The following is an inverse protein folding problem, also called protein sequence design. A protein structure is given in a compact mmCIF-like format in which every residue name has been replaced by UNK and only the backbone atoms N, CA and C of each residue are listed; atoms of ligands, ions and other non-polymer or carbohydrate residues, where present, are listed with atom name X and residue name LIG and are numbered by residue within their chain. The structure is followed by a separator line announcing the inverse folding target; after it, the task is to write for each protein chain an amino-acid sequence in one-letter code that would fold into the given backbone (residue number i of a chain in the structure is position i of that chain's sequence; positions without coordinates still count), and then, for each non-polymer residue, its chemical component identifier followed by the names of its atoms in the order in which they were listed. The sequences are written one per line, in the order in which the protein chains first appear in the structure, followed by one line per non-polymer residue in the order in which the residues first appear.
data_IF_072605648025
#
_entry.id   IF_072605648025
#
_cell.length_a   1.000
_cell.length_b   1.000
_cell.length_c   1.000
_cell.angle_alpha   90.00
_cell.angle_beta   90.00
_cell.angle_gamma   90.00
#
_symmetry.space_group_name_H-M   'P 1'
#
loop_
_entity.id
_entity.type
_entity.pdbx_description
1 polymer ?
#
# COMPACT_ATOMS: atom_id res chain seq x y z
N UNK A 1 -2.17 -8.46 -4.51
CA UNK A 1 -0.83 -7.41 -4.90
C UNK A 1 0.29 -7.73 -5.29
N UNK A 2 1.04 -7.77 -6.30
CA UNK A 2 2.54 -8.33 -6.90
C UNK A 2 3.06 -6.83 -6.13
N UNK A 3 4.38 -6.90 -6.10
CA UNK A 3 5.24 -6.00 -6.37
C UNK A 3 6.81 -6.22 -6.45
N UNK A 4 7.12 -5.91 -7.72
CA UNK A 4 8.04 -6.02 -8.30
C UNK A 4 9.19 -4.71 -8.17
N UNK A 5 10.55 -5.03 -7.93
CA UNK A 5 11.75 -3.70 -7.54
C UNK A 5 12.25 -3.95 -9.37
N UNK A 6 12.29 -2.79 -10.29
CA UNK A 6 12.28 -3.34 -11.58
C UNK A 6 13.63 -1.80 -11.05
N UNK A 7 13.95 -1.40 -10.33
CA UNK A 7 15.39 -0.95 -10.43
C UNK A 7 15.60 0.05 -8.45
N UNK A 8 16.80 0.79 -8.33
CA UNK A 8 17.55 0.91 -7.56
C UNK A 8 16.30 1.27 -6.53
N UNK A 9 14.96 2.55 -6.54
CA UNK A 9 14.36 3.00 -5.76
C UNK A 9 13.39 3.04 -6.79
N UNK A 10 12.33 1.81 -7.71
CA UNK A 10 11.61 1.72 -8.01
C UNK A 10 11.01 0.40 -8.55
N UNK A 11 9.68 0.41 -8.22
CA UNK A 11 8.72 -0.44 -8.07
C UNK A 11 7.94 -0.55 -8.86
N UNK A 12 6.94 -1.94 -9.68
CA UNK A 12 6.29 -1.75 -10.48
C UNK A 12 5.03 -2.96 -9.45
N UNK A 13 3.89 -1.91 -9.70
CA UNK A 13 2.65 -3.10 -8.77
C UNK A 13 1.52 -3.22 -9.48
N UNK A 14 1.16 -4.53 -9.17
CA UNK A 14 0.12 -5.09 -9.88
C UNK A 14 -0.88 -5.03 -8.94
N UNK A 15 -2.19 -4.20 -9.31
CA UNK A 15 -3.15 -4.52 -8.53
C UNK A 15 -4.35 -5.24 -9.52
N UNK A 16 -4.86 -6.54 -8.46
CA UNK A 16 -6.01 -6.87 -9.26
C UNK A 16 -7.71 -6.79 -8.54
N UNK A 17 -7.98 -5.62 -9.38
CA UNK A 17 -9.23 -5.21 -8.75
C UNK A 17 -11.08 -6.20 -8.91
N UNK A 18 -11.89 -5.55 -8.82
CA UNK A 18 -12.75 -6.43 -9.05
C UNK A 18 -13.15 -6.70 -10.70
N UNK A 19 -13.81 -8.11 -11.26
CA UNK A 19 -14.69 -7.80 -12.33
C UNK A 19 -13.21 -8.23 -13.63
N UNK A 20 -12.20 -8.86 -12.70
CA UNK A 20 -10.96 -8.82 -13.83
C UNK A 20 -10.05 -7.74 -14.08
N UNK A 21 -10.33 -6.82 -13.63
CA UNK A 21 -9.64 -5.56 -14.01
C UNK A 21 -8.14 -5.55 -13.14
N UNK A 22 -6.94 -5.39 -14.01
CA UNK A 22 -6.01 -5.83 -13.63
C UNK A 22 -5.29 -4.05 -14.02
N UNK A 23 -4.57 -3.16 -13.00
CA UNK A 23 -4.09 -2.21 -13.19
C UNK A 23 -2.35 -2.50 -12.48
N UNK A 24 -1.83 -1.63 -14.03
CA UNK A 24 -0.29 -1.60 -13.36
C UNK A 24 -0.03 -0.24 -13.43
N UNK A 25 1.00 -0.06 -12.27
CA UNK A 25 1.41 0.94 -11.73
C UNK A 25 3.08 0.83 -11.29
N UNK A 26 4.22 2.21 -11.80
CA UNK A 26 5.71 2.28 -11.27
C UNK A 26 5.26 3.11 -9.94
N UNK A 27 6.17 3.03 -9.45
CA UNK A 27 6.44 3.90 -8.33
C UNK A 27 7.85 4.14 -7.89
N UNK A 28 7.89 5.00 -7.62
CA UNK A 28 9.35 5.33 -6.99
C UNK A 28 9.48 6.08 -5.48
N UNK A 29 10.16 5.38 -4.96
CA UNK A 29 10.80 5.92 -3.68
C UNK A 29 11.54 7.23 -4.00
N UNK A 30 11.39 8.72 -3.57
CA UNK A 30 11.66 9.53 -3.66
C UNK A 30 12.23 10.34 -2.36
N UNK A 31 12.00 9.80 -1.19
CA UNK A 31 13.04 10.06 -0.03
C UNK A 31 13.10 8.70 0.95
N UNK A 32 13.83 8.76 1.72
CA UNK A 32 14.29 7.81 2.74
C UNK A 32 14.95 8.55 4.18
N UNK A 33 14.42 8.53 5.15
CA UNK A 33 14.65 8.78 6.28
C UNK A 33 14.72 7.54 7.38
N UNK A 34 15.68 6.84 7.42
CA UNK A 34 15.72 5.73 8.50
C UNK A 34 15.07 6.17 9.80
N UNK A 35 13.73 5.53 10.07
CA UNK A 35 12.74 5.65 11.56
C UNK A 35 12.06 6.35 11.26
N UNK A 36 11.89 7.78 10.11
CA UNK A 36 11.71 8.48 10.15
C UNK A 36 10.48 8.99 9.27
N UNK A 37 10.71 8.93 7.93
CA UNK A 37 10.17 9.37 6.82
C UNK A 37 10.57 8.52 5.35
N UNK A 38 9.03 7.60 5.09
CA UNK A 38 9.10 7.39 3.70
C UNK A 38 8.33 8.59 2.60
N UNK A 39 8.85 8.88 0.87
CA UNK A 39 7.90 9.37 0.29
C UNK A 39 8.53 9.15 -1.00
N UNK A 40 6.89 8.56 -1.50
CA UNK A 40 7.21 7.68 -3.07
C UNK A 40 6.11 8.30 -3.67
N UNK A 41 6.23 8.17 -4.97
CA UNK A 41 5.53 8.42 -6.22
C UNK A 41 5.00 7.54 -6.92
N UNK A 42 3.92 7.68 -8.03
CA UNK A 42 3.75 7.56 -9.12
C UNK A 42 4.66 7.53 -10.03
N UNK A 43 5.49 7.24 -11.60
CA UNK A 43 5.90 7.92 -12.25
C UNK A 43 5.47 8.17 -13.26
N UNK A 44 3.94 8.46 -13.11
CA UNK A 44 3.01 9.37 -14.14
C UNK A 44 3.37 10.46 -14.75
N UNK A 45 3.42 11.21 -15.76
CA UNK A 45 3.69 12.82 -15.99
C UNK A 45 3.07 13.86 -14.70
N UNK A 46 3.74 14.81 -14.25
CA UNK A 46 3.91 15.61 -13.71
C UNK A 46 2.74 15.74 -12.69
N UNK A 47 1.88 16.32 -13.67
CA UNK A 47 0.21 16.86 -13.12
C UNK A 47 -0.60 15.62 -12.83
N UNK A 48 -0.27 14.35 -12.90
CA UNK A 48 -0.80 12.98 -12.69
C UNK A 48 -0.45 12.20 -12.14
N UNK A 49 0.79 12.36 -11.08
CA UNK A 49 1.21 11.76 -10.03
C UNK A 49 0.59 11.65 -8.48
N UNK A 50 0.19 10.75 -8.42
CA UNK A 50 -0.55 9.96 -7.17
C UNK A 50 1.28 10.16 -5.63
N UNK A 51 0.92 10.78 -4.98
CA UNK A 51 2.37 11.05 -4.38
C UNK A 51 1.64 10.31 -2.25
N UNK A 52 3.07 9.64 -1.73
CA UNK A 52 2.29 9.41 -0.98
C UNK A 52 3.29 9.85 0.12
N UNK A 53 3.20 10.16 1.63
CA UNK A 53 4.53 10.60 2.72
C UNK A 53 3.76 9.25 3.96
N UNK A 54 4.52 8.46 4.27
CA UNK A 54 4.62 7.94 5.16
C UNK A 54 5.69 8.57 6.27
N UNK A 55 5.44 8.79 7.77
CA UNK A 55 6.11 9.41 8.84
C UNK A 55 6.00 8.81 9.87
N UNK A 56 7.07 8.27 10.42
CA UNK A 56 7.10 7.45 11.87
C UNK A 56 7.49 8.34 12.92
N UNK A 57 6.83 8.56 14.01
CA UNK A 57 7.18 8.90 15.71
C UNK A 57 7.25 8.30 16.21
N UNK A 58 7.75 8.94 17.75
CA UNK A 58 7.45 8.00 18.75
C UNK A 58 5.74 8.36 19.13
N UNK A 59 5.22 7.12 19.62
CA UNK A 59 3.90 6.98 20.16
C UNK A 59 4.09 8.04 21.48
N UNK A 60 2.57 8.00 22.01
CA UNK A 60 2.52 8.33 23.24
C UNK A 60 2.83 7.57 24.42
N UNK A 61 2.75 6.40 24.44
CA UNK A 61 3.54 5.43 25.55
C UNK A 61 4.73 4.81 25.10
N UNK A 62 5.89 4.71 25.99
CA UNK A 62 6.91 4.10 25.79
C UNK A 62 6.69 2.99 24.79
N UNK A 63 8.09 2.66 24.02
CA UNK A 63 7.52 1.39 23.01
C UNK A 63 6.67 1.28 22.08
N UNK A 64 6.12 2.44 21.62
CA UNK A 64 4.61 2.53 20.89
C UNK A 64 5.68 3.58 19.64
N UNK A 65 5.15 3.42 18.14
CA UNK A 65 5.15 4.26 17.43
C UNK A 65 4.23 4.60 16.58
N UNK A 66 3.90 5.82 16.47
CA UNK A 66 2.86 6.38 15.50
C UNK A 66 2.98 6.47 14.05
N UNK A 67 2.51 6.21 13.04
CA UNK A 67 2.36 6.07 11.87
C UNK A 67 1.28 7.06 11.44
N UNK A 68 2.00 8.28 10.35
CA UNK A 68 1.12 8.78 10.01
C UNK A 68 1.24 8.95 8.10
N UNK A 69 0.15 8.39 7.31
CA UNK A 69 0.32 8.58 6.19
C UNK A 69 -0.39 9.62 5.35
N UNK A 70 -0.08 10.45 4.29
CA UNK A 70 -0.65 11.42 3.68
C UNK A 70 -0.27 10.75 2.02
N UNK A 71 -1.96 10.62 1.74
CA UNK A 71 -2.14 10.55 0.14
C UNK A 71 -2.48 12.11 -0.54
N UNK A 72 -1.96 12.18 -1.19
CA UNK A 72 -1.93 13.55 -2.53
C UNK A 72 -2.70 12.61 -3.80
N UNK A 73 -3.10 13.08 -3.98
CA UNK A 73 -3.79 12.61 -5.61
C UNK A 73 -3.70 13.39 -6.91
N UNK A 74 -3.62 13.44 -7.96
CA UNK A 74 -3.67 14.34 -8.71
C UNK A 74 -5.43 15.13 -8.88
N UNK A 75 -5.46 16.19 -8.82
CA UNK A 75 -6.23 16.72 -9.58
C UNK A 75 -7.30 17.42 -8.06
N UNK A 76 -6.94 16.56 -6.84
CA UNK A 76 -7.70 17.22 -5.53
C UNK A 76 -8.63 16.20 -5.19
N UNK A 77 -9.96 17.16 -5.38
CA UNK A 77 -11.32 16.07 -5.01
C UNK A 77 -12.08 15.61 -6.48
N UNK A 78 -11.08 16.07 -7.36
CA UNK A 78 -11.54 15.84 -9.32
C UNK A 78 -10.97 14.69 -9.67
N UNK A 79 -10.16 14.25 -8.97
CA UNK A 79 -9.52 12.93 -9.56
C UNK A 79 -9.61 11.78 -8.87
N UNK A 80 -10.87 11.85 -8.04
CA UNK A 80 -11.72 10.88 -7.99
C UNK A 80 -11.89 9.72 -8.78
N UNK A 81 -11.88 10.43 -10.43
CA UNK A 81 -12.69 9.93 -11.46
C UNK A 81 -11.59 8.29 -12.07
N UNK A 82 -10.08 8.64 -11.66
CA UNK A 82 -9.01 7.58 -12.50
C UNK A 82 -9.01 6.30 -11.93
N UNK A 83 -9.56 6.09 -10.67
CA UNK A 83 -9.41 4.88 -9.89
C UNK A 83 -11.06 4.39 -9.22
N UNK A 84 -12.02 4.41 -10.30
CA UNK A 84 -13.18 3.81 -9.31
C UNK A 84 -12.95 2.28 -9.73
N UNK A 85 -12.27 1.89 -8.98
CA UNK A 85 -12.60 0.40 -8.49
C UNK A 85 -13.95 0.54 -7.92
N UNK A 86 -14.39 0.44 -7.84
CA UNK A 86 -16.30 0.05 -6.98
C UNK A 86 -16.63 1.09 -5.94
N UNK A 87 -16.52 2.63 -6.43
CA UNK A 87 -17.41 3.27 -5.39
C UNK A 87 -16.98 3.40 -4.01
N UNK A 88 -15.67 3.07 -3.74
CA UNK A 88 -14.96 3.15 -2.03
C UNK A 88 -13.87 4.34 -2.19
N UNK A 89 -14.30 5.02 -0.84
CA UNK A 89 -14.19 6.79 -0.80
C UNK A 89 -12.19 6.11 -0.21
N UNK A 90 -11.43 6.92 -1.00
CA UNK A 90 -9.87 6.81 -0.60
C UNK A 90 -9.55 6.24 0.48
N UNK A 91 -10.26 7.62 1.31
CA UNK A 91 -10.21 8.06 3.17
C UNK A 91 -10.08 6.16 3.77
N UNK A 92 -10.76 5.55 3.26
CA UNK A 92 -11.20 4.75 3.89
C UNK A 92 -9.98 3.46 3.67
N UNK A 93 -9.77 3.35 2.50
CA UNK A 93 -8.81 2.45 1.76
C UNK A 93 -7.31 2.62 2.78
N UNK A 94 -7.15 4.08 3.14
CA UNK A 94 -5.90 4.48 3.92
C UNK A 94 -5.98 4.03 5.20
N UNK A 95 -7.28 4.42 5.77
CA UNK A 95 -7.33 3.81 7.12
C UNK A 95 -7.24 2.42 7.17
N UNK A 96 -7.82 1.91 6.22
CA UNK A 96 -7.89 0.35 6.24
C UNK A 96 -6.59 -0.48 6.57
N UNK A 97 -5.73 0.17 5.02
CA UNK A 97 -4.21 -0.30 5.12
C UNK A 97 -3.84 0.10 6.16
N UNK A 98 -3.66 1.12 7.50
CA UNK A 98 -2.78 1.47 8.43
C UNK A 98 -3.76 0.50 9.81
N UNK A 99 -4.76 0.16 9.83
CA UNK A 99 -5.17 -0.70 10.63
C UNK A 99 -4.47 -2.31 10.51
N UNK A 100 -4.58 -2.52 9.09
CA UNK A 100 -3.90 -4.28 8.89
C UNK A 100 -2.77 -4.06 8.82
N UNK A 101 -1.51 -2.70 8.50
CA UNK A 101 -0.15 -2.51 8.83
C UNK A 101 0.08 -3.10 10.61
N UNK A 102 -0.71 -2.56 11.34
CA UNK A 102 -0.58 -2.32 12.94
C UNK A 102 -0.84 -3.71 13.26
N UNK A 103 -1.87 -4.64 12.46
CA UNK A 103 -2.31 -5.96 13.10
C UNK A 103 -1.20 -7.12 12.25
N UNK A 104 -0.90 -6.81 11.28
CA UNK A 104 0.85 -7.47 11.10
C UNK A 104 1.63 -7.24 11.70
N UNK A 105 2.11 -5.99 12.08
CA UNK A 105 3.62 -5.60 13.16
C UNK A 105 3.39 -6.41 14.29
N UNK A 106 2.11 -6.19 14.86
CA UNK A 106 1.85 -6.56 16.23
C UNK A 106 1.62 -7.50 16.59
N UNK A 107 0.85 -8.32 15.41
CA UNK A 107 0.23 -10.00 16.09
C UNK A 107 1.20 -10.94 14.88
N UNK A 108 1.34 -10.55 13.94
CA UNK A 108 2.28 -11.29 12.73
C UNK A 108 0.99 -11.76 12.08
N UNK A 109 -0.50 -11.33 12.07
CA UNK A 109 -1.88 -11.78 11.11
C UNK A 109 -2.32 -10.29 11.12
N UNK A 110 -3.13 -10.87 9.66
CA UNK A 110 -4.09 -9.59 9.54
C UNK A 110 -5.58 -10.11 9.06
N UNK A 111 -6.87 -9.96 10.08
CA UNK A 111 -7.98 -10.28 10.21
C UNK A 111 -8.89 -10.18 9.62
N UNK A 112 -8.50 -8.20 9.74
CA UNK A 112 -9.41 -7.69 8.99
C UNK A 112 -9.02 -7.42 7.06
N UNK A 113 -9.73 -7.72 6.21
CA UNK A 113 -9.80 -7.52 5.02
C UNK A 113 -10.72 -6.76 4.47
N UNK A 114 -11.54 -5.64 4.89
CA UNK A 114 -12.35 -4.65 4.10
C UNK A 114 -11.84 -3.77 4.00
N UNK A 115 -12.36 -3.49 2.35
CA UNK A 115 -11.83 -2.54 1.33
C UNK A 115 -10.57 -2.62 1.04
N UNK A 116 -9.70 -4.37 1.45
CA UNK A 116 -8.50 -4.59 1.12
C UNK A 116 -8.85 -4.78 -0.49
N UNK A 117 -7.66 -4.60 -0.98
CA UNK A 117 -7.38 -5.08 -2.36
C UNK A 117 -7.50 -6.87 -3.04
N UNK A 118 -8.25 -7.55 -3.57
CA UNK A 118 -8.22 -8.63 -3.66
C UNK A 118 -7.16 -9.31 -3.89
N UNK A 119 -6.68 -10.50 -3.23
CA UNK A 119 -5.05 -11.05 -2.93
C UNK A 119 -3.87 -10.21 -2.34
N UNK A 120 -4.23 -8.79 -1.92
CA UNK A 120 -3.06 -8.61 -1.02
C UNK A 120 -2.65 -9.09 0.12
N UNK A 121 -3.49 -9.49 0.97
CA UNK A 121 -3.52 -10.54 1.55
C UNK A 121 -4.36 -12.48 1.79
N UNK A 122 -4.26 -12.39 0.78
CA UNK A 122 -4.48 -14.05 0.03
C UNK A 122 -3.46 -15.00 1.02
N UNK A 123 -4.01 -15.69 1.66
CA UNK A 123 -2.98 -16.98 1.92
C UNK A 123 -2.60 -17.32 1.27
N UNK A 124 -1.22 -17.44 1.29
CA UNK A 124 -0.12 -18.08 0.32
C UNK A 124 -0.10 -19.49 0.94
N UNK A 125 -1.04 -20.27 0.41
CA UNK A 125 -0.96 -22.12 0.42
C UNK A 125 0.26 -22.18 0.19
N UNK A 126 1.27 -22.31 1.57
CA UNK A 126 2.82 -22.88 1.40
C UNK A 126 2.72 -24.46 1.00
N UNK A 127 2.34 -25.10 -0.17
CA UNK A 127 2.91 -26.28 -0.56
C UNK A 127 3.88 -26.70 0.49
N UNK A 128 3.07 -27.76 1.47
CA UNK A 128 3.71 -28.85 1.77
C UNK A 128 4.88 -29.59 0.82
N UNK A 129 6.42 -29.41 0.91
CA UNK A 129 7.05 -29.97 -0.18
C UNK A 129 7.26 -30.70 0.80
N UNK A 130 6.44 -32.12 1.20
CA UNK A 130 7.10 -33.30 1.39
C UNK A 130 7.92 -33.67 0.44
N UNK A 131 8.76 -34.46 0.42
CA UNK A 131 10.00 -34.99 -0.45
C UNK A 131 9.45 -36.58 0.00
N UNK A 132 9.11 -37.33 -1.03
CA UNK A 132 8.83 -38.92 -1.09
C UNK A 132 10.68 -39.25 -0.70
N UNK A 133 10.40 -40.44 -0.05
CA UNK A 133 11.79 -40.95 0.20
C UNK A 133 12.53 -41.63 -1.25
#
# INVERSE_FOLDING_TARGET
MASEQVGPATFRWTIRGPLGVTLNSTVRLTEERTNQLLRYETTTGPGMRTRWTVRFSPGSQPDRTEVHEVLATPFGRLGRTALTLVGKPPAAEVAANLRRLKQLLETGEVTDTEHAVAGKFGRRVVEDHRHPD
#
